data_IF_094293967545
#
_entry.id   IF_094293967545
#
_cell.length_a   1.000
_cell.length_b   1.000
_cell.length_c   1.000
_cell.angle_alpha   90.00
_cell.angle_beta   90.00
_cell.angle_gamma   90.00
#
_symmetry.space_group_name_H-M   'P 1'
#
loop_
_entity.id
_entity.type
_entity.pdbx_description
1 polymer ?
#
# COMPACT_ATOMS: atom_id res chain seq x y z
N UNK A 1 -5.04 -10.04 -14.69
CA UNK A 1 -3.70 -10.57 -13.54
C UNK A 1 -3.70 -9.62 -12.08
N UNK A 2 -4.17 -9.67 -11.27
CA UNK A 2 -3.74 -8.93 -10.00
C UNK A 2 -2.67 -8.77 -9.60
N UNK A 3 -2.31 -7.29 -8.99
CA UNK A 3 -0.94 -7.33 -8.62
C UNK A 3 -0.59 -8.10 -7.57
N UNK A 4 0.88 -9.01 -7.48
CA UNK A 4 0.98 -9.72 -6.43
C UNK A 4 1.10 -9.01 -4.87
N UNK A 5 0.39 -9.49 -3.77
CA UNK A 5 0.53 -8.90 -2.60
C UNK A 5 1.47 -9.92 -1.82
N UNK A 6 1.63 -11.22 -1.92
CA UNK A 6 2.39 -12.22 -0.85
C UNK A 6 3.59 -12.61 -1.85
N UNK A 7 4.87 -13.23 -0.78
CA UNK A 7 5.84 -13.74 -1.72
C UNK A 7 5.48 -14.92 -2.17
N UNK A 8 4.56 -15.96 -2.04
CA UNK A 8 3.65 -16.79 -2.79
C UNK A 8 3.52 -16.59 -4.13
N UNK A 9 2.67 -15.79 -4.47
CA UNK A 9 2.41 -14.98 -5.30
C UNK A 9 3.62 -14.36 -6.58
N UNK A 10 4.53 -14.24 -5.53
CA UNK A 10 5.38 -13.36 -6.49
C UNK A 10 6.17 -14.70 -7.35
N UNK A 11 6.18 -15.84 -6.43
CA UNK A 11 6.96 -16.78 -6.79
C UNK A 11 6.07 -18.22 -7.56
N UNK A 12 5.09 -17.95 -8.13
CA UNK A 12 4.05 -18.33 -9.08
C UNK A 12 4.02 -17.45 -10.20
N UNK A 13 4.21 -16.85 -10.35
CA UNK A 13 5.04 -15.76 -11.07
C UNK A 13 6.44 -15.75 -11.62
N UNK A 14 7.41 -16.37 -11.09
CA UNK A 14 8.94 -16.66 -11.12
C UNK A 14 9.48 -15.06 -11.03
N UNK A 15 9.25 -14.64 -10.11
CA UNK A 15 9.27 -13.29 -9.37
C UNK A 15 10.01 -13.51 -7.99
N UNK A 16 11.91 -13.73 -8.25
CA UNK A 16 12.33 -13.84 -7.14
C UNK A 16 12.63 -12.20 -6.50
N UNK A 17 12.41 -11.18 -7.06
CA UNK A 17 12.35 -9.76 -6.72
C UNK A 17 11.82 -8.88 -7.68
N UNK A 18 11.20 -7.92 -7.30
CA UNK A 18 10.19 -7.27 -7.66
C UNK A 18 10.35 -5.94 -7.67
N UNK A 19 10.63 -5.19 -8.59
CA UNK A 19 11.64 -3.65 -9.31
C UNK A 19 10.76 -2.95 -8.97
N UNK A 20 9.26 -2.85 -8.53
CA UNK A 20 8.62 -1.50 -7.47
C UNK A 20 7.55 -2.35 -6.79
N UNK A 21 7.47 -1.73 -5.46
CA UNK A 21 7.16 -2.23 -4.36
C UNK A 21 5.95 -0.61 -4.17
N UNK A 22 4.64 -0.77 -4.43
CA UNK A 22 3.68 0.13 -4.10
C UNK A 22 3.20 -0.23 -2.74
N UNK A 23 2.90 1.30 -2.27
CA UNK A 23 2.06 0.95 -0.20
C UNK A 23 1.06 1.83 -0.75
N UNK A 24 -0.18 1.36 -0.18
CA UNK A 24 -1.63 2.28 0.01
C UNK A 24 -1.96 2.57 0.91
N UNK A 25 -2.74 3.57 1.46
CA UNK A 25 -3.53 3.37 2.67
C UNK A 25 -4.65 3.67 2.62
N UNK A 26 -5.43 2.20 1.51
CA UNK A 26 -6.53 1.50 1.24
C UNK A 26 -6.18 0.36 1.06
N UNK A 27 -6.90 -0.87 1.14
CA UNK A 27 -7.29 -2.06 0.88
C UNK A 27 -7.15 -1.65 -0.62
N UNK A 28 -6.33 -3.02 -0.88
CA UNK A 28 -5.91 -3.06 -2.42
C UNK A 28 -7.61 -3.83 -3.28
N UNK A 29 -7.87 -2.38 -4.12
CA UNK A 29 -9.10 -2.83 -4.82
C UNK A 29 -8.33 -2.41 -6.44
N UNK A 30 -9.19 -3.78 -7.08
CA UNK A 30 -8.58 -3.46 -8.48
C UNK A 30 -9.85 -3.12 -9.16
N UNK A 31 -9.71 -1.76 -9.35
CA UNK A 31 -10.77 -0.89 -9.88
C UNK A 31 -10.06 0.40 -10.86
N UNK A 32 -10.68 0.82 -11.88
CA UNK A 32 -9.86 2.26 -12.25
C UNK A 32 -10.07 4.07 -11.54
N UNK A 33 -11.30 3.33 -10.16
CA UNK A 33 -10.90 3.94 -9.05
C UNK A 33 -9.61 4.47 -8.45
N UNK A 34 -9.09 3.57 -8.36
CA UNK A 34 -7.72 3.11 -7.70
C UNK A 34 -6.74 3.82 -8.22
N UNK A 35 -5.83 5.10 -7.89
CA UNK A 35 -4.76 5.41 -8.97
C UNK A 35 -3.52 4.40 -8.19
N UNK A 36 -3.44 4.06 -7.60
CA UNK A 36 -2.24 2.66 -7.07
C UNK A 36 -2.49 1.98 -8.11
N UNK A 37 -3.76 1.35 -8.22
CA UNK A 37 -3.96 0.32 -8.80
C UNK A 37 -3.70 0.40 -10.26
N UNK A 38 -4.25 1.63 -11.08
CA UNK A 38 -3.61 1.55 -12.58
C UNK A 38 -1.92 2.01 -12.98
N UNK A 39 -1.73 2.62 -11.43
CA UNK A 39 0.12 2.75 -12.07
C UNK A 39 0.67 1.65 -12.01
N UNK A 40 0.38 0.74 -10.82
CA UNK A 40 0.58 -0.73 -10.84
C UNK A 40 0.60 -1.70 -12.37
N UNK A 41 -0.88 -1.13 -12.98
CA UNK A 41 -0.98 -2.12 -13.92
C UNK A 41 -0.06 -1.47 -15.11
N UNK A 42 -0.06 -0.29 -15.05
CA UNK A 42 1.03 0.51 -16.64
C UNK A 42 2.00 -0.30 -15.96
N UNK A 43 2.92 -0.13 -15.33
CA UNK A 43 4.23 -0.71 -14.71
C UNK A 43 4.13 -2.06 -15.20
N UNK A 44 3.04 -3.28 -14.31
CA UNK A 44 3.43 -4.56 -15.16
C UNK A 44 3.10 -4.45 -17.18
N UNK A 45 2.40 -4.03 -17.40
CA UNK A 45 2.18 -3.88 -18.66
C UNK A 45 3.59 -3.44 -19.96
N UNK A 46 4.12 -2.75 -18.73
CA UNK A 46 5.94 -1.88 -19.42
C UNK A 46 6.75 -3.03 -18.66
N UNK A 47 6.24 -4.00 -18.68
CA UNK A 47 7.08 -4.93 -18.15
C UNK A 47 8.25 -5.23 -17.06
N UNK A 48 7.56 -4.43 -15.50
CA UNK A 48 7.97 -4.28 -14.55
C UNK A 48 7.28 -5.00 -13.54
N UNK A 49 8.45 -6.06 -12.83
CA UNK A 49 7.90 -6.98 -11.53
C UNK A 49 7.30 -6.33 -10.43
N UNK A 50 6.06 -5.93 -10.29
CA UNK A 50 5.37 -4.81 -8.98
C UNK A 50 4.57 -5.93 -8.02
N UNK A 51 4.92 -5.35 -6.85
CA UNK A 51 4.08 -6.06 -6.19
C UNK A 51 3.14 -5.11 -4.92
N UNK A 52 2.09 -5.24 -4.35
CA UNK A 52 1.57 -3.63 -3.50
C UNK A 52 1.19 -4.45 -1.95
N UNK A 53 2.03 -3.46 -1.04
CA UNK A 53 1.64 -3.54 0.40
C UNK A 53 0.62 -2.82 0.86
N UNK A 54 -0.88 -3.38 1.34
CA UNK A 54 -1.62 -2.03 1.87
C UNK A 54 -1.98 -2.41 2.98
N UNK A 55 -2.06 -1.09 3.52
CA UNK A 55 -2.70 -0.78 5.00
C UNK A 55 -1.82 -1.63 5.83
N UNK A 56 -0.16 -1.77 5.46
CA UNK A 56 0.72 -2.27 6.33
C UNK A 56 0.36 -1.75 7.71
N UNK A 57 0.34 -3.01 9.27
CA UNK A 57 1.04 -2.62 10.52
C UNK A 57 2.25 -1.72 10.74
N UNK A 58 1.65 -0.26 11.30
CA UNK A 58 3.08 0.40 11.64
C UNK A 58 3.56 0.06 13.13
N UNK A 59 3.04 -0.67 13.32
CA UNK A 59 3.53 -1.28 14.69
C UNK A 59 4.41 -2.40 14.63
N UNK A 60 4.43 -2.85 13.44
CA UNK A 60 5.21 -4.06 13.18
C UNK A 60 6.29 -4.15 11.98
N UNK A 61 7.02 -4.64 11.73
CA UNK A 61 8.04 -4.54 10.68
C UNK A 61 7.34 -6.00 9.50
N UNK A 62 6.26 -6.30 9.59
CA UNK A 62 6.34 -7.87 9.52
C UNK A 62 5.38 -7.06 7.83
N UNK A 63 4.48 -6.63 8.20
CA UNK A 63 3.88 -6.20 6.38
C UNK A 63 4.84 -5.70 5.44
N UNK A 64 5.21 -4.21 6.29
CA UNK A 64 6.09 -3.56 5.20
C UNK A 64 7.60 -4.47 4.98
N UNK A 65 8.37 -5.33 5.03
CA UNK A 65 8.81 -6.43 4.84
C UNK A 65 8.32 -7.57 4.20
N UNK A 66 7.42 -8.18 4.22
CA UNK A 66 6.56 -9.03 3.91
C UNK A 66 7.34 -9.39 2.53
N UNK A 67 7.62 -8.38 1.46
CA UNK A 67 8.21 -8.99 -0.29
C UNK A 67 9.25 -8.58 -0.32
N UNK A 68 10.20 -8.01 0.93
CA UNK A 68 11.53 -7.54 0.58
C UNK A 68 11.37 -6.24 0.13
N UNK A 69 13.07 -5.72 0.01
CA UNK A 69 13.41 -4.83 -1.09
C UNK A 69 12.81 -4.53 -2.67
N UNK A 70 12.48 -3.61 -3.58
CA UNK A 70 12.35 -3.61 -4.55
C UNK A 70 13.83 -3.07 -5.03
N UNK A 71 13.91 -3.34 -6.34
CA UNK A 71 15.09 -3.20 -7.29
C UNK A 71 15.42 -1.63 -7.34
N UNK A 72 14.16 -1.01 -7.38
CA UNK A 72 13.68 0.48 -8.60
C UNK A 72 13.87 1.30 -7.18
N UNK A 73 12.47 1.37 -6.71
CA UNK A 73 12.00 2.22 -5.71
C UNK A 73 10.79 1.78 -5.31
N UNK A 74 10.30 2.34 -3.94
CA UNK A 74 8.78 2.26 -3.47
C UNK A 74 8.38 3.54 -3.87
N UNK A 75 6.59 2.80 -4.25
CA UNK A 75 6.23 3.98 -4.56
C UNK A 75 4.74 4.00 -3.28
N UNK A 76 4.57 5.43 -2.98
CA UNK A 76 4.29 5.16 -1.61
C UNK A 76 2.73 6.22 -2.15
N UNK A 77 1.37 5.87 -1.53
CA UNK A 77 0.22 6.66 -2.12
C UNK A 77 -0.58 6.43 0.15
N UNK A 78 -1.22 7.41 -0.13
CA UNK A 78 -1.96 7.66 1.10
C UNK A 78 -3.50 7.05 1.19
N UNK A 79 -3.80 6.93 -0.35
CA UNK A 79 -5.11 5.89 -0.55
C UNK A 79 -5.62 6.91 -1.54
N UNK A 80 -7.18 6.70 -1.76
CA UNK A 80 -8.07 7.50 -2.98
C UNK A 80 -8.26 8.73 -2.01
N UNK A 81 -8.39 8.54 -0.64
CA UNK A 81 -8.59 10.39 0.03
C UNK A 81 -7.64 10.34 1.33
N UNK A 82 -7.28 11.59 1.40
CA UNK A 82 -6.24 11.80 1.81
C UNK A 82 -6.54 11.28 3.66
N UNK A 83 -5.60 10.95 4.11
CA UNK A 83 -5.65 10.15 5.69
C UNK A 83 -6.03 11.44 6.91
N UNK A 84 -6.19 12.13 7.36
CA UNK A 84 -6.39 12.69 7.88
C UNK A 84 -8.07 13.17 7.57
N UNK A 85 -8.61 13.23 6.46
CA UNK A 85 -9.88 13.60 5.38
C UNK A 85 -10.89 11.80 5.86
N UNK A 86 -10.13 10.56 5.78
CA UNK A 86 -10.48 9.66 6.29
C UNK A 86 -10.75 9.58 7.88
N UNK A 87 -9.57 10.04 8.48
CA UNK A 87 -9.81 10.05 10.02
C UNK A 87 -10.43 10.96 10.62
N UNK A 88 -10.61 11.87 10.21
CA UNK A 88 -11.49 13.35 11.17
C UNK A 88 -12.25 13.64 10.17
N UNK A 89 -13.10 13.98 10.40
CA UNK A 89 -14.68 14.83 10.55
C UNK A 89 -13.85 16.47 10.31
N UNK A 90 -14.70 17.02 9.55
CA UNK A 90 -14.07 18.58 9.23
C UNK A 90 -14.39 19.43 10.80
N UNK A 91 -15.00 19.14 11.81
CA UNK A 91 -14.65 19.66 12.99
C UNK A 91 -13.40 18.90 13.93
N UNK A 92 -12.81 17.92 12.85
CA UNK A 92 -11.67 17.36 13.90
C UNK A 92 -11.86 16.32 14.89
N UNK A 93 -13.44 16.10 14.56
CA UNK A 93 -13.71 14.21 15.22
C UNK A 93 -13.10 12.86 14.67
N UNK A 94 -13.24 12.37 15.44
CA UNK A 94 -12.56 10.97 14.99
C UNK A 94 -13.67 10.29 14.39
N UNK A 95 -13.62 9.58 13.16
CA UNK A 95 -14.13 8.77 12.27
C UNK A 95 -14.42 7.35 12.96
N UNK A 96 -15.45 6.93 13.42
CA UNK A 96 -15.10 5.26 13.89
C UNK A 96 -14.91 4.37 12.33
N UNK A 97 -15.68 4.89 11.28
CA UNK A 97 -15.95 4.10 9.56
C UNK A 97 -14.52 4.34 9.11
N UNK A 98 -13.74 3.68 7.82
CA UNK A 98 -13.39 4.22 6.88
C UNK A 98 -13.91 2.80 5.97
N UNK A 99 -14.33 3.93 4.68
CA UNK A 99 -14.87 3.26 3.63
C UNK A 99 -13.69 2.74 2.88
N UNK A 100 -12.59 2.73 2.94
CA UNK A 100 -11.66 2.10 2.29
C UNK A 100 -10.64 1.14 3.43
N UNK A 101 -11.12 0.91 4.24
CA UNK A 101 -10.65 -0.37 5.03
C UNK A 101 -11.05 -1.47 5.07
N UNK A 102 -10.90 -2.69 4.95
CA UNK A 102 -11.45 -3.73 5.63
C UNK A 102 -12.26 -4.02 6.63
N UNK A 103 -13.65 -4.43 6.81
CA UNK A 103 -14.69 -4.07 7.28
C UNK A 103 -15.25 -2.94 7.79
N UNK A 104 -15.05 -2.19 6.97
CA UNK A 104 -14.88 -0.35 7.14
C UNK A 104 -14.96 0.16 8.36
N UNK A 105 -14.27 -0.59 9.20
CA UNK A 105 -13.20 -0.50 10.77
C UNK A 105 -11.96 0.38 10.42
N UNK A 106 -12.48 2.01 11.08
CA UNK A 106 -11.14 3.01 11.10
C UNK A 106 -9.79 2.53 12.05
N UNK A 107 -8.99 1.86 11.41
CA UNK A 107 -8.40 0.67 12.67
C UNK A 107 -6.64 0.75 11.76
N UNK A 108 -6.38 0.87 10.47
CA UNK A 108 -5.60 0.68 9.73
C UNK A 108 -4.89 1.76 8.99
N UNK A 109 -5.98 2.80 8.37
CA UNK A 109 -5.13 3.80 8.04
C UNK A 109 -4.51 4.77 9.11
N UNK A 110 -3.26 5.22 9.26
CA UNK A 110 -2.20 6.25 9.84
C UNK A 110 -2.42 7.07 9.48
N UNK A 111 -2.66 8.40 10.74
CA UNK A 111 -2.69 9.74 10.04
C UNK A 111 -1.33 9.98 9.16
N UNK A 112 -1.58 11.07 8.37
CA UNK A 112 -0.32 11.19 7.60
C UNK A 112 0.26 10.32 6.91
N UNK A 113 -0.47 9.25 6.37
CA UNK A 113 -0.06 7.96 5.90
C UNK A 113 1.37 7.94 5.04
N UNK A 114 0.97 9.00 3.96
CA UNK A 114 2.59 9.04 3.15
C UNK A 114 3.95 9.07 4.19
N UNK A 115 3.74 9.82 5.16
CA UNK A 115 4.98 10.33 5.88
C UNK A 115 5.24 8.97 6.87
N UNK A 116 4.07 8.45 7.36
CA UNK A 116 4.28 7.28 8.45
C UNK A 116 4.80 6.03 7.56
N UNK A 117 4.52 5.83 6.81
CA UNK A 117 5.00 4.63 5.85
C UNK A 117 6.63 4.64 4.81
N UNK A 118 6.55 6.17 4.82
CA UNK A 118 8.01 6.40 4.21
C UNK A 118 8.60 5.94 5.46
N UNK A 119 8.89 6.76 6.45
CA UNK A 119 9.68 6.35 7.77
C UNK A 119 9.22 4.98 8.13
N UNK A 120 8.45 3.62 7.91
CA UNK A 120 8.65 2.52 8.23
C UNK A 120 9.84 1.53 7.54
N UNK A 121 9.26 2.46 5.99
CA UNK A 121 10.25 1.76 4.96
C UNK A 121 11.85 2.11 5.54
N UNK A 122 12.45 3.19 5.56
CA UNK A 122 13.40 4.12 6.05
C UNK A 122 14.06 3.48 7.39
N UNK A 123 13.10 2.82 8.28
CA UNK A 123 13.44 1.65 9.34
C UNK A 123 14.30 0.58 9.05
N UNK A 124 13.67 0.29 8.05
CA UNK A 124 13.28 -1.12 8.03
C UNK A 124 14.65 -1.74 6.81
N UNK A 125 14.75 -0.77 5.50
CA UNK A 125 15.73 -0.65 4.54
C UNK A 125 16.11 0.36 4.47
N UNK A 126 17.89 0.21 4.30
CA UNK A 126 18.52 0.98 4.20
C UNK A 126 19.14 1.59 2.72
#
# INVERSE_FOLDING_TARGET
MFIPTTKEECQKLGWNQLDVILVSGDTYIDTPYSGIAIVGKILISEGYKVGIICQPDIKSANDITRLGEPKLYWGVGAGLVDSMVANYTATKKFRNGDDFTPGGVNNRRPDRAIMTYVNLIRQNFK
#
